data_IF_218731954626
#
_entry.id   IF_218731954626
#
_cell.length_a   1.000
_cell.length_b   1.000
_cell.length_c   1.000
_cell.angle_alpha   90.00
_cell.angle_beta   90.00
_cell.angle_gamma   90.00
#
_symmetry.space_group_name_H-M   'P 1'
#
loop_
_entity.id
_entity.type
_entity.pdbx_description
1 polymer ?
#
# COMPACT_ATOMS: atom_id res chain seq x y z
N UNK A 1 6.79 0.57 9.06
CA UNK A 1 6.05 0.67 10.48
C UNK A 1 6.88 1.32 11.64
N UNK A 2 5.81 1.82 12.32
CA UNK A 2 5.64 2.90 13.21
C UNK A 2 5.97 4.28 13.12
N UNK A 3 6.37 4.54 11.68
CA UNK A 3 6.21 5.82 11.49
C UNK A 3 5.20 6.92 11.69
N UNK A 4 5.14 7.88 12.05
CA UNK A 4 3.64 8.80 12.25
C UNK A 4 3.03 8.88 11.29
N UNK A 5 2.11 8.89 11.23
CA UNK A 5 1.00 9.44 9.86
C UNK A 5 1.32 11.00 9.55
N UNK A 6 1.52 11.96 10.07
CA UNK A 6 1.86 12.97 9.88
C UNK A 6 3.35 13.62 9.41
N UNK A 7 4.35 12.32 9.23
CA UNK A 7 5.77 12.14 8.66
C UNK A 7 5.96 12.51 7.56
N UNK A 8 7.07 13.37 7.37
CA UNK A 8 7.47 14.05 6.26
C UNK A 8 8.73 13.50 5.40
N UNK A 9 8.77 13.70 4.14
CA UNK A 9 10.08 13.08 3.90
C UNK A 9 11.27 13.75 4.11
N UNK A 10 12.26 12.15 4.93
CA UNK A 10 13.02 12.13 5.22
C UNK A 10 14.01 10.76 5.08
N UNK A 11 15.54 11.05 5.65
CA UNK A 11 16.09 9.37 5.72
C UNK A 11 15.67 8.85 6.42
N UNK A 12 15.66 7.24 6.84
CA UNK A 12 14.53 6.42 7.24
C UNK A 12 15.82 5.01 7.06
N UNK A 13 16.39 4.37 8.49
CA UNK A 13 17.09 3.13 8.20
C UNK A 13 15.62 1.94 7.92
N UNK A 14 16.15 1.30 7.07
CA UNK A 14 15.58 -0.07 6.35
C UNK A 14 14.86 -0.84 7.54
N UNK A 15 14.27 -1.66 7.41
CA UNK A 15 13.71 -3.09 8.39
C UNK A 15 14.66 -4.40 7.60
N UNK A 16 14.95 -4.97 8.38
CA UNK A 16 15.25 -6.18 7.78
C UNK A 16 15.05 -6.62 6.73
N UNK A 17 12.98 -7.35 6.77
CA UNK A 17 12.66 -7.58 5.69
C UNK A 17 12.90 -6.51 3.93
N UNK A 18 13.07 -5.60 4.09
CA UNK A 18 13.17 -4.56 3.16
C UNK A 18 14.65 -4.74 2.58
N UNK A 19 15.52 -4.71 3.63
CA UNK A 19 17.33 -4.90 2.85
C UNK A 19 17.26 -6.33 1.88
N UNK A 20 16.49 -7.50 3.05
CA UNK A 20 16.69 -8.69 1.98
C UNK A 20 15.89 -8.68 0.46
N UNK A 21 14.60 -8.02 0.56
CA UNK A 21 14.16 -7.63 -0.59
C UNK A 21 14.78 -7.14 -1.54
N UNK A 22 15.63 -6.08 -0.96
CA UNK A 22 16.64 -5.18 -1.86
C UNK A 22 17.89 -6.11 -2.89
N UNK A 23 18.27 -7.07 -2.05
CA UNK A 23 19.47 -7.50 -2.09
C UNK A 23 19.34 -8.39 -3.65
N UNK A 24 18.54 -8.38 -3.89
CA UNK A 24 18.38 -8.99 -5.69
C UNK A 24 19.11 -8.21 -6.72
N UNK A 25 18.89 -6.43 -6.25
CA UNK A 25 19.64 -5.95 -6.92
C UNK A 25 21.45 -5.42 -6.88
N UNK A 26 21.57 -6.40 -5.66
CA UNK A 26 22.76 -6.14 -4.91
C UNK A 26 23.82 -7.98 -5.01
N UNK A 27 23.79 -8.37 -6.24
CA UNK A 27 24.10 -9.65 -6.50
C UNK A 27 23.96 -10.69 -4.87
N UNK A 28 22.50 -10.82 -4.53
CA UNK A 28 21.27 -11.33 -3.79
C UNK A 28 22.77 -11.33 -1.98
N UNK A 29 23.04 -10.18 -2.19
CA UNK A 29 24.28 -10.02 -1.19
C UNK A 29 23.62 -8.75 0.21
N UNK A 30 23.15 -9.50 0.95
CA UNK A 30 22.69 -7.91 1.77
C UNK A 30 23.57 -7.43 2.72
N UNK A 31 24.97 -7.72 2.46
CA UNK A 31 25.97 -6.94 3.53
C UNK A 31 25.84 -5.74 1.71
N UNK A 32 25.91 -5.99 0.63
CA UNK A 32 25.81 -4.79 0.24
C UNK A 32 24.92 -3.63 -0.15
N UNK A 33 23.72 -3.99 1.09
CA UNK A 33 22.46 -3.20 0.57
C UNK A 33 23.06 -2.20 1.52
N UNK A 34 22.52 -0.91 1.25
CA UNK A 34 22.17 0.43 1.49
C UNK A 34 21.25 0.31 3.27
N UNK A 35 22.07 0.51 4.40
CA UNK A 35 20.91 0.20 5.37
C UNK A 35 19.94 1.44 5.86
N UNK A 36 19.92 2.61 4.95
CA UNK A 36 19.26 3.35 5.10
C UNK A 36 19.28 4.68 3.43
N UNK A 37 17.59 5.09 3.69
CA UNK A 37 16.76 5.57 2.25
C UNK A 37 16.30 6.46 2.57
N UNK A 38 16.00 7.47 1.57
CA UNK A 38 15.52 8.59 1.47
C UNK A 38 13.83 8.07 1.16
N UNK A 39 13.01 8.57 2.03
CA UNK A 39 11.45 7.65 1.88
C UNK A 39 10.18 8.85 2.22
N UNK A 40 9.41 8.74 1.41
CA UNK A 40 8.44 10.01 1.20
C UNK A 40 7.64 9.44 2.65
N UNK A 41 7.47 10.78 3.51
CA UNK A 41 6.26 10.70 4.33
C UNK A 41 4.93 10.29 4.39
N UNK A 42 4.30 10.01 5.33
CA UNK A 42 3.12 9.64 5.24
C UNK A 42 1.70 10.80 5.07
N UNK A 43 2.28 11.76 5.91
CA UNK A 43 1.59 12.86 5.91
C UNK A 43 2.00 13.78 5.04
N UNK A 44 3.30 13.03 4.06
CA UNK A 44 3.56 13.96 2.50
C UNK A 44 2.97 13.22 1.72
N UNK A 45 2.68 12.00 1.46
CA UNK A 45 1.80 11.18 0.71
C UNK A 45 0.45 11.78 0.90
N UNK A 46 -0.44 11.98 2.02
CA UNK A 46 -1.76 12.52 2.47
C UNK A 46 -1.80 13.78 1.91
N UNK A 47 -1.00 14.94 2.13
CA UNK A 47 -1.08 15.94 1.21
C UNK A 47 -1.26 16.34 -0.31
N UNK A 48 -1.47 14.91 -1.24
CA UNK A 48 -1.87 14.90 -2.00
C UNK A 48 -3.03 15.28 -2.44
N UNK A 49 -3.44 16.06 -3.75
CA UNK A 49 -4.60 16.26 -4.11
C UNK A 49 -5.34 14.51 -4.38
N UNK A 50 -4.99 13.93 -5.10
CA UNK A 50 -4.83 12.43 -5.08
C UNK A 50 -4.23 11.56 -4.73
N UNK A 51 -4.20 10.24 -4.07
CA UNK A 51 -3.64 9.04 -3.80
C UNK A 51 -3.72 7.79 -4.17
N UNK A 52 -3.20 7.09 -5.27
CA UNK A 52 -3.40 6.10 -5.70
C UNK A 52 -2.44 5.00 -5.51
N UNK A 53 -2.97 3.94 -4.51
CA UNK A 53 -2.26 2.90 -4.26
C UNK A 53 -2.70 1.38 -5.04
N UNK A 54 -1.58 1.08 -6.04
CA UNK A 54 -1.49 -0.15 -6.35
C UNK A 54 -0.84 -1.28 -5.88
N UNK A 55 -1.68 -2.48 -5.44
CA UNK A 55 -1.22 -3.36 -4.55
C UNK A 55 -1.43 -4.95 -5.21
N UNK A 56 -0.59 -5.63 -5.29
CA UNK A 56 -0.50 -6.93 -6.13
C UNK A 56 -0.29 -8.11 -5.32
N UNK A 57 -0.72 -9.55 -5.62
CA UNK A 57 -0.08 -10.59 -5.24
C UNK A 57 -0.36 -11.06 -3.77
N UNK A 58 -0.28 -11.76 -3.46
CA UNK A 58 -0.54 -12.78 -1.79
C UNK A 58 0.22 -12.30 -0.84
N UNK A 59 1.07 -11.85 -0.80
CA UNK A 59 2.29 -11.05 -0.75
C UNK A 59 1.84 -10.16 0.45
N UNK A 60 1.06 -8.93 -0.48
CA UNK A 60 0.63 -7.86 -0.31
C UNK A 60 -1.02 -8.40 0.54
N UNK A 61 -1.80 -9.24 0.62
CA UNK A 61 -2.66 -9.26 1.00
C UNK A 61 -3.18 -9.23 2.40
N UNK A 62 -2.28 -9.07 3.68
CA UNK A 62 -2.12 -8.70 4.56
C UNK A 62 -2.34 -7.38 5.03
N UNK A 63 -1.76 -6.84 3.93
CA UNK A 63 -1.55 -4.84 4.07
C UNK A 63 -2.79 -4.06 3.55
N UNK A 64 -3.35 -5.24 2.64
CA UNK A 64 -4.69 -4.87 2.12
C UNK A 64 -5.97 -4.65 3.14
N UNK A 65 -5.67 -6.42 3.82
CA UNK A 65 -6.95 -6.17 4.56
C UNK A 65 -6.53 -5.04 5.92
N UNK A 66 -5.17 -4.44 6.07
CA UNK A 66 -5.22 -3.61 7.20
C UNK A 66 -5.56 -2.42 6.58
N UNK A 67 -5.81 -1.67 5.15
CA UNK A 67 -5.54 -0.65 4.60
C UNK A 67 -7.31 -0.25 4.46
N UNK A 68 -8.11 -1.75 4.04
CA UNK A 68 -9.27 -1.51 3.98
C UNK A 68 -10.45 -2.20 4.94
N UNK A 69 -10.00 -2.81 6.02
CA UNK A 69 -10.75 -3.20 7.47
C UNK A 69 -10.31 -3.30 8.29
N UNK A 70 -9.16 -2.74 8.45
CA UNK A 70 -8.37 -2.58 9.77
C UNK A 70 -8.56 -1.00 10.70
N UNK A 71 -8.35 -0.89 11.73
CA UNK A 71 -7.93 0.14 12.53
C UNK A 71 -6.85 1.24 11.47
N UNK A 72 -6.77 2.26 11.55
CA UNK A 72 -6.20 3.24 11.07
C UNK A 72 -4.61 3.49 12.30
N UNK A 73 -3.50 2.71 11.92
CA UNK A 73 -2.67 2.60 12.80
C UNK A 73 -1.22 3.06 12.12
N UNK A 74 -0.06 3.27 12.78
CA UNK A 74 1.42 3.53 12.49
C UNK A 74 2.00 2.06 11.83
N UNK A 75 1.47 0.97 12.56
CA UNK A 75 2.19 -0.36 11.98
C UNK A 75 1.71 -0.66 10.58
N UNK A 76 0.74 0.19 9.90
CA UNK A 76 0.26 -0.33 8.77
C UNK A 76 -0.18 1.44 8.06
N UNK A 77 1.08 1.60 7.71
CA UNK A 77 0.78 3.39 7.35
C UNK A 77 -0.30 3.26 6.28
N UNK A 78 -0.34 2.32 5.36
CA UNK A 78 -1.41 2.26 4.09
C UNK A 78 -2.92 2.09 5.05
N UNK A 79 -2.71 2.26 6.39
CA UNK A 79 -4.30 2.52 6.60
C UNK A 79 -4.61 4.00 6.73
N UNK A 80 -3.68 4.87 6.85
CA UNK A 80 -4.07 5.94 6.67
C UNK A 80 -4.73 6.55 5.34
N UNK A 81 -4.28 6.22 4.46
CA UNK A 81 -5.41 6.41 3.28
C UNK A 81 -7.01 6.56 3.10
N UNK A 82 -7.27 5.75 4.60
CA UNK A 82 -8.57 5.92 5.12
C UNK A 82 -9.18 7.40 5.24
N UNK A 83 -7.85 8.30 5.78
CA UNK A 83 -8.43 9.55 5.93
C UNK A 83 -8.33 10.68 4.75
N UNK A 84 -7.93 9.45 3.45
CA UNK A 84 -7.72 10.92 2.58
C UNK A 84 -9.24 10.91 1.40
N UNK A 85 -9.20 12.15 1.39
CA UNK A 85 -10.56 12.36 0.38
C UNK A 85 -10.60 11.58 -0.83
N UNK A 86 -9.43 11.20 -1.52
CA UNK A 86 -9.84 11.03 -2.63
C UNK A 86 -8.91 9.65 -2.83
N UNK A 87 -8.34 9.08 -1.77
CA UNK A 87 -7.47 7.85 -1.82
C UNK A 87 -8.24 6.67 -2.88
N UNK A 88 -7.36 5.74 -3.71
CA UNK A 88 -8.13 4.82 -4.44
C UNK A 88 -6.77 3.66 -4.74
N UNK A 89 -7.51 2.68 -4.40
CA UNK A 89 -6.96 1.33 -3.98
C UNK A 89 -6.86 0.57 -5.65
N UNK A 90 -6.37 0.12 -6.38
CA UNK A 90 -6.39 -0.81 -7.61
C UNK A 90 -5.00 -2.27 -7.05
N UNK A 91 -6.19 -3.30 -6.66
CA UNK A 91 -5.62 -4.26 -6.40
C UNK A 91 -6.27 -5.46 -7.52
N UNK A 92 -5.09 -6.65 -7.63
CA UNK A 92 -5.65 -7.97 -8.31
C UNK A 92 -5.92 -9.29 -6.96
N UNK A 93 -6.85 -9.94 -7.49
CA UNK A 93 -7.58 -10.83 -6.92
C UNK A 93 -6.60 -11.51 -5.86
N UNK A 94 -5.56 -12.05 -5.89
CA UNK A 94 -4.72 -12.29 -4.97
C UNK A 94 -4.15 -11.57 -3.70
N UNK A 95 -4.46 -10.28 -3.80
CA UNK A 95 -4.17 -8.87 -3.02
C UNK A 95 -5.33 -8.89 -2.13
N UNK A 96 -6.30 -9.56 -2.80
CA UNK A 96 -7.58 -9.32 -2.10
C UNK A 96 -8.04 -10.68 -0.72
N UNK A 97 -7.26 -11.58 -0.96
CA UNK A 97 -7.41 -12.91 -0.54
C UNK A 97 -7.72 -13.01 1.32
N UNK A 98 -7.45 -11.82 1.85
CA UNK A 98 -7.70 -11.85 3.47
C UNK A 98 -8.34 -10.57 3.61
N UNK A 99 -9.25 -10.48 2.02
CA UNK A 99 -10.79 -9.49 2.70
C UNK A 99 -11.61 -10.65 3.10
N UNK A 100 -12.62 -9.85 3.73
CA UNK A 100 -13.45 -10.64 4.65
C UNK A 100 -14.86 -10.75 3.15
N UNK A 101 -15.15 -11.76 2.75
CA UNK A 101 -16.33 -11.94 1.15
C UNK A 101 -16.90 -10.96 0.75
N UNK A 102 -17.78 -10.50 2.09
CA UNK A 102 -18.73 -9.49 1.86
C UNK A 102 -18.21 -8.47 1.67
N UNK A 103 -17.23 -8.01 1.69
CA UNK A 103 -16.39 -6.82 1.97
C UNK A 103 -15.75 -6.51 0.58
N UNK A 104 -15.35 -8.03 -0.15
CA UNK A 104 -14.81 -8.02 -1.48
C UNK A 104 -15.63 -7.70 -2.61
N UNK A 105 -17.26 -8.34 -2.29
CA UNK A 105 -18.44 -8.31 -2.86
C UNK A 105 -18.88 -7.08 -3.15
N UNK A 106 -19.27 -6.20 -1.84
CA UNK A 106 -19.54 -4.81 -1.60
C UNK A 106 -18.35 -4.15 -2.79
N UNK A 107 -17.47 -4.02 -2.88
CA UNK A 107 -16.73 -3.25 -3.63
C UNK A 107 -16.50 -3.82 -5.07
N UNK A 108 -16.52 -4.72 -5.23
CA UNK A 108 -16.93 -5.37 -6.83
C UNK A 108 -18.46 -4.62 -7.55
N UNK A 109 -19.44 -4.66 -6.34
CA UNK A 109 -20.66 -4.27 -7.10
C UNK A 109 -20.49 -2.65 -6.96
N UNK A 110 -20.03 -1.94 -6.44
CA UNK A 110 -20.56 -0.81 -6.56
C UNK A 110 -19.37 0.27 -7.25
N UNK A 111 -18.01 -0.97 -7.86
CA UNK A 111 -17.20 -0.41 -8.38
C UNK A 111 -17.72 -1.04 -10.13
N UNK A 112 -18.66 -1.92 -10.13
CA UNK A 112 -18.83 -2.52 -11.50
C UNK A 112 -18.50 -2.00 -12.80
N UNK A 113 -18.87 -0.46 -12.79
CA UNK A 113 -18.71 -0.07 -13.92
C UNK A 113 -17.13 0.43 -14.11
N UNK A 114 -16.81 0.77 -12.89
CA UNK A 114 -15.20 1.01 -13.34
C UNK A 114 -14.19 -0.37 -14.11
N UNK A 115 -14.77 -1.46 -13.34
CA UNK A 115 -14.22 -2.63 -13.86
C UNK A 115 -14.88 -3.33 -15.23
N UNK A 116 -15.29 -2.48 -15.65
CA UNK A 116 -16.10 -2.79 -17.04
C UNK A 116 -14.70 -2.19 -17.71
N UNK A 117 -13.72 -3.29 -19.31
CA UNK A 117 -12.91 -2.65 -19.95
C UNK A 117 -13.75 -1.34 -21.01
N UNK A 118 -14.73 -1.69 -21.17
CA UNK A 118 -15.94 -0.58 -22.25
C UNK A 118 -15.80 0.31 -21.53
N UNK A 119 -16.34 1.05 -20.42
CA UNK A 119 -16.02 1.95 -19.74
C UNK A 119 -14.93 2.62 -19.76
N UNK A 120 -13.49 2.54 -20.08
CA UNK A 120 -12.61 3.21 -20.21
C UNK A 120 -12.25 3.66 -21.66
N UNK A 121 -13.10 2.97 -22.94
CA UNK A 121 -13.54 3.75 -23.68
C UNK A 121 -14.05 4.84 -24.23
N UNK A 122 -14.85 5.64 -23.66
CA UNK A 122 -15.98 6.52 -22.98
C UNK A 122 -15.09 7.54 -23.05
#
# INVERSE_FOLDING_TARGET
>A
PGSSLSSRTRQKTLTTDTIIANSRFFDNDVNKVPKTALTVGVGTVLSAKEVMIIVNGHNKARALYHAVEGSINQMWTISALQMHEKGIIVADDAATFELKVGTYRYFKDIEADHLDPASLLK
#
